data_IF_103502300929
#
_entry.id   IF_103502300929
#
_cell.length_a   1.000
_cell.length_b   1.000
_cell.length_c   1.000
_cell.angle_alpha   90.00
_cell.angle_beta   90.00
_cell.angle_gamma   90.00
#
_symmetry.space_group_name_H-M   'P 1'
#
loop_
_entity.id
_entity.type
_entity.pdbx_description
1 polymer ?
#
# COMPACT_ATOMS: atom_id res chain seq x y z
N UNK A 1 7.50 7.42 58.26
CA UNK A 1 7.81 6.75 57.22
C UNK A 1 7.03 7.67 55.69
N UNK A 2 7.57 8.40 55.46
CA UNK A 2 6.91 8.78 53.78
C UNK A 2 7.12 7.85 52.18
N UNK A 3 6.35 6.91 52.48
CA UNK A 3 5.95 6.07 50.79
C UNK A 3 5.23 6.37 50.47
N UNK A 4 5.56 7.66 50.03
CA UNK A 4 4.70 8.40 48.04
C UNK A 4 5.24 6.84 47.30
N UNK A 5 4.30 5.83 46.90
CA UNK A 5 4.63 4.70 45.95
C UNK A 5 5.09 5.29 44.69
N UNK A 6 4.74 6.00 44.08
CA UNK A 6 5.44 6.65 42.63
C UNK A 6 6.51 8.04 42.70
N UNK A 7 7.93 7.75 42.21
CA UNK A 7 8.49 8.50 41.50
C UNK A 7 8.88 7.37 40.05
N UNK A 8 8.26 8.26 39.14
CA UNK A 8 9.16 9.02 38.30
C UNK A 8 8.42 9.84 37.88
N UNK A 9 8.35 11.42 38.59
CA UNK A 9 7.50 12.03 37.38
C UNK A 9 8.47 12.43 36.27
N UNK A 10 8.11 12.31 35.18
CA UNK A 10 8.51 12.27 33.53
C UNK A 10 9.97 13.11 33.73
N UNK A 11 10.71 12.96 33.75
CA UNK A 11 11.78 14.64 33.11
C UNK A 11 11.66 15.47 33.18
N UNK A 12 11.63 16.64 33.15
CA UNK A 12 10.95 17.97 32.75
C UNK A 12 10.44 18.31 31.49
N UNK A 13 11.84 17.74 30.49
CA UNK A 13 11.95 17.77 29.15
C UNK A 13 10.57 17.11 28.45
N UNK A 14 10.04 16.14 29.20
CA UNK A 14 8.85 14.94 28.25
C UNK A 14 8.02 16.23 27.60
N UNK A 15 7.41 17.03 28.44
CA UNK A 15 7.10 17.92 27.32
C UNK A 15 6.86 18.22 26.37
N UNK A 16 7.95 18.74 26.66
CA UNK A 16 8.98 19.30 24.92
C UNK A 16 8.96 18.48 24.25
N UNK A 17 9.56 17.44 24.50
CA UNK A 17 9.92 15.99 23.45
C UNK A 17 8.77 15.85 22.77
N UNK A 18 7.40 15.56 23.51
CA UNK A 18 6.31 15.23 23.25
C UNK A 18 5.71 15.79 21.96
N UNK A 19 6.00 17.52 22.65
CA UNK A 19 5.18 18.51 21.00
C UNK A 19 6.20 18.33 20.23
N UNK A 20 7.46 18.37 20.42
CA UNK A 20 7.96 18.41 18.91
C UNK A 20 8.05 16.98 18.06
N UNK A 21 7.95 15.82 18.84
CA UNK A 21 7.44 14.92 18.45
C UNK A 21 6.48 14.83 17.40
N UNK A 22 5.13 15.02 18.23
CA UNK A 22 3.38 15.11 17.82
C UNK A 22 3.90 16.14 16.48
N UNK A 23 4.90 17.43 16.43
CA UNK A 23 4.79 18.12 14.89
C UNK A 23 5.23 17.40 14.23
N UNK A 24 6.41 16.56 14.21
CA UNK A 24 7.09 15.93 13.26
C UNK A 24 6.05 14.72 12.31
N UNK A 25 5.44 14.32 13.32
CA UNK A 25 4.16 13.42 12.97
C UNK A 25 3.71 14.14 12.19
N UNK A 26 3.09 15.23 12.76
CA UNK A 26 1.99 16.11 12.26
C UNK A 26 2.32 16.20 10.75
N UNK A 27 3.83 16.50 10.80
CA UNK A 27 4.61 17.42 9.62
C UNK A 27 4.47 16.02 8.58
N UNK A 28 4.90 14.81 8.71
CA UNK A 28 4.88 13.84 7.97
C UNK A 28 3.98 13.28 7.40
N UNK A 29 2.42 13.39 8.33
CA UNK A 29 1.60 12.92 7.81
C UNK A 29 1.20 14.07 6.28
N UNK A 30 1.00 15.15 6.88
CA UNK A 30 1.18 16.61 5.81
C UNK A 30 1.93 16.57 4.71
N UNK A 31 2.66 16.01 4.65
CA UNK A 31 3.92 16.01 3.90
C UNK A 31 3.65 16.42 2.30
N UNK A 32 2.73 15.68 2.04
CA UNK A 32 2.42 15.91 0.44
C UNK A 32 1.46 17.17 0.07
N UNK A 33 1.30 17.74 0.97
CA UNK A 33 0.60 19.09 0.82
C UNK A 33 1.42 19.94 1.70
N UNK A 34 2.30 20.17 2.05
CA UNK A 34 3.13 20.49 3.08
C UNK A 34 4.27 21.21 1.82
N UNK A 35 4.56 20.20 0.85
CA UNK A 35 5.27 19.85 -0.26
C UNK A 35 4.89 20.79 -1.41
N UNK A 36 3.60 20.54 -1.74
CA UNK A 36 2.98 21.63 -2.94
C UNK A 36 3.13 22.71 -2.70
N UNK A 37 2.53 23.20 -0.99
CA UNK A 37 2.51 24.45 -0.38
C UNK A 37 4.01 25.17 -0.84
N UNK A 38 4.53 24.49 -0.28
CA UNK A 38 6.52 25.05 -0.56
C UNK A 38 6.98 24.98 -1.84
N UNK A 39 6.40 24.63 -2.59
CA UNK A 39 6.53 24.45 -3.89
C UNK A 39 6.28 25.86 -4.76
N UNK A 40 4.60 25.81 -4.26
CA UNK A 40 4.07 27.05 -4.95
C UNK A 40 4.05 28.73 -4.26
N UNK A 41 5.00 28.70 -3.02
CA UNK A 41 5.51 29.86 -2.87
C UNK A 41 6.82 30.49 -3.23
N UNK A 42 7.15 29.39 -4.43
CA UNK A 42 8.84 29.35 -4.93
C UNK A 42 9.99 29.06 -3.97
N UNK A 43 9.74 28.58 -2.65
CA UNK A 43 10.85 28.21 -1.98
C UNK A 43 11.38 27.28 -2.14
N UNK A 44 11.06 26.36 -2.63
CA UNK A 44 11.61 24.92 -3.44
C UNK A 44 11.46 24.62 -4.96
N UNK A 45 12.14 24.06 -5.67
CA UNK A 45 11.80 23.41 -6.89
C UNK A 45 11.14 22.67 -6.86
N UNK A 46 10.63 22.33 -7.54
CA UNK A 46 9.56 21.06 -7.58
C UNK A 46 10.34 20.09 -8.66
N UNK A 47 10.35 19.14 -7.76
CA UNK A 47 10.88 17.70 -8.62
C UNK A 47 9.82 17.03 -9.49
N UNK A 48 10.72 16.81 -10.75
CA UNK A 48 9.71 15.99 -11.77
C UNK A 48 9.11 14.54 -10.91
N UNK A 49 7.66 14.69 -11.22
CA UNK A 49 7.15 13.13 -10.64
C UNK A 49 7.77 12.45 -11.97
N UNK A 50 7.73 10.95 -11.36
CA UNK A 50 8.14 10.10 -12.00
C UNK A 50 6.73 9.57 -12.20
N UNK A 51 6.91 8.66 -13.46
CA UNK A 51 5.40 8.13 -13.31
C UNK A 51 5.49 6.41 -13.16
N UNK A 52 5.35 5.76 -11.66
CA UNK A 52 6.00 4.72 -11.14
C UNK A 52 4.75 3.99 -10.45
N UNK A 53 4.46 2.61 -11.20
CA UNK A 53 3.69 1.58 -10.61
C UNK A 53 3.45 1.47 -9.00
N UNK A 54 4.61 2.31 -8.51
CA UNK A 54 4.88 1.25 -7.36
C UNK A 54 5.34 3.37 -6.77
N UNK A 55 5.15 3.07 -5.14
CA UNK A 55 6.09 4.62 -4.41
C UNK A 55 7.24 4.74 -3.92
N UNK A 56 8.03 5.61 -3.27
CA UNK A 56 9.04 6.17 -2.64
C UNK A 56 9.45 6.78 -3.69
N UNK A 57 8.85 7.41 -4.66
CA UNK A 57 9.39 7.98 -5.82
C UNK A 57 10.74 9.51 -5.10
N UNK A 58 11.44 9.86 -5.84
CA UNK A 58 12.20 10.90 -5.80
C UNK A 58 11.31 12.48 -5.29
N UNK A 59 10.18 12.67 -5.63
CA UNK A 59 9.49 13.69 -5.31
C UNK A 59 8.56 13.15 -4.08
N UNK A 60 8.23 12.01 -3.48
CA UNK A 60 7.89 11.76 -2.45
C UNK A 60 8.71 11.95 -1.29
N UNK A 61 10.18 11.40 -1.51
CA UNK A 61 11.72 11.73 -0.71
C UNK A 61 11.65 13.51 -0.52
N UNK A 62 11.15 13.98 -0.98
CA UNK A 62 11.58 15.58 -0.87
C UNK A 62 10.37 16.02 -0.29
N UNK A 63 9.14 15.32 -0.25
CA UNK A 63 7.88 15.73 0.19
C UNK A 63 8.14 15.32 1.92
N UNK A 64 8.39 14.14 1.64
CA UNK A 64 9.19 14.11 3.30
C UNK A 64 9.81 14.52 4.25
N UNK A 65 11.00 15.04 3.51
CA UNK A 65 11.89 15.84 4.39
C UNK A 65 11.56 17.31 4.45
N UNK A 66 10.60 17.77 3.42
CA UNK A 66 9.68 19.17 3.48
C UNK A 66 8.40 18.94 4.82
N UNK A 67 7.77 17.89 4.97
CA UNK A 67 7.27 17.70 6.25
C UNK A 67 7.85 18.07 7.23
N UNK A 68 8.94 17.08 7.65
CA UNK A 68 10.14 17.02 8.57
C UNK A 68 10.13 18.19 9.15
N UNK A 69 10.80 19.45 8.28
CA UNK A 69 11.11 20.16 7.88
C UNK A 69 10.30 21.49 8.55
N UNK A 70 9.31 21.70 8.18
CA UNK A 70 8.06 22.24 8.42
C UNK A 70 7.74 21.72 10.04
N UNK A 71 7.95 20.43 10.17
CA UNK A 71 7.17 19.59 11.80
C UNK A 71 8.36 20.24 12.90
N UNK A 72 9.17 20.31 12.32
CA UNK A 72 10.45 20.78 13.43
C UNK A 72 10.09 22.36 13.98
N UNK A 73 10.07 22.89 12.76
CA UNK A 73 9.64 24.43 12.74
C UNK A 73 8.30 24.72 13.40
N UNK A 74 7.80 23.76 13.47
CA UNK A 74 5.95 23.97 14.39
C UNK A 74 6.53 23.69 15.54
N UNK A 75 6.96 22.80 15.57
CA UNK A 75 6.99 21.78 16.95
C UNK A 75 8.56 22.78 17.78
N UNK A 76 9.42 23.28 17.11
CA UNK A 76 10.33 24.00 17.93
C UNK A 76 9.94 25.47 18.41
N UNK A 77 8.89 26.28 17.41
CA UNK A 77 8.04 27.61 18.07
C UNK A 77 7.23 27.12 19.39
N UNK A 78 6.44 25.68 19.10
CA UNK A 78 5.35 25.81 20.20
C UNK A 78 6.09 25.49 21.47
N UNK A 79 7.72 24.26 21.66
CA UNK A 79 8.05 24.26 22.44
C UNK A 79 8.65 25.41 23.32
N UNK A 80 9.42 26.15 22.16
CA UNK A 80 9.89 27.91 22.33
C UNK A 80 8.39 28.37 23.48
N UNK A 81 7.78 28.29 23.51
CA UNK A 81 6.38 29.27 23.70
C UNK A 81 6.05 28.41 25.21
N UNK A 82 6.30 26.78 25.12
CA UNK A 82 6.07 26.44 26.11
C UNK A 82 6.94 26.27 27.49
N UNK A 83 7.89 27.04 27.13
CA UNK A 83 9.25 27.15 27.98
C UNK A 83 9.00 28.44 28.63
N UNK A 84 8.92 29.11 27.47
CA UNK A 84 8.54 30.74 27.64
C UNK A 84 7.35 30.70 28.84
N UNK A 85 6.18 30.58 28.22
CA UNK A 85 5.13 31.01 28.96
C UNK A 85 4.87 29.64 30.34
N UNK A 86 5.73 28.80 30.46
CA UNK A 86 5.67 27.53 31.27
C UNK A 86 4.58 27.22 31.37
N UNK A 87 4.07 27.29 30.31
CA UNK A 87 3.00 26.69 30.19
C UNK A 87 2.52 25.64 28.99
N UNK A 88 1.43 23.88 29.64
CA UNK A 88 1.49 22.93 28.11
C UNK A 88 0.54 23.70 27.36
N UNK A 89 0.60 23.52 25.97
CA UNK A 89 -0.26 23.46 24.89
C UNK A 89 -1.00 22.16 24.94
N UNK A 90 -2.52 22.99 24.23
CA UNK A 90 -3.68 21.70 24.36
C UNK A 90 -3.45 21.65 23.05
N UNK A 91 -2.48 22.35 22.11
CA UNK A 91 -2.67 21.21 20.51
C UNK A 91 -1.63 20.26 20.60
N UNK A 92 -1.24 19.48 21.42
CA UNK A 92 -0.30 18.65 21.64
C UNK A 92 -1.30 17.24 21.69
N UNK A 93 -2.49 17.34 22.49
CA UNK A 93 -3.04 16.60 22.60
C UNK A 93 -4.36 16.26 21.49
N UNK A 94 -4.48 17.20 21.09
CA UNK A 94 -5.23 17.52 19.73
C UNK A 94 -4.71 16.82 18.73
N UNK A 95 -3.42 16.86 18.39
CA UNK A 95 -2.71 16.26 17.51
C UNK A 95 -2.12 14.79 17.53
N UNK A 96 -2.15 14.47 18.83
CA UNK A 96 -2.31 13.18 19.16
C UNK A 96 -3.71 12.05 19.15
N UNK A 97 -4.78 13.43 19.14
CA UNK A 97 -5.93 12.46 18.87
C UNK A 97 -6.30 12.38 17.14
N UNK A 98 -5.66 13.72 16.57
CA UNK A 98 -5.58 13.50 14.99
C UNK A 98 -5.15 12.40 14.32
N UNK A 99 -3.87 11.93 14.92
CA UNK A 99 -2.73 11.40 14.48
C UNK A 99 -3.55 9.92 15.06
N UNK A 100 -3.91 9.59 16.19
CA UNK A 100 -4.61 8.22 16.30
C UNK A 100 -5.62 7.84 15.40
N UNK A 101 -6.29 8.83 14.97
CA UNK A 101 -7.52 8.44 13.82
C UNK A 101 -7.02 8.61 12.54
N UNK A 102 -6.18 9.39 11.79
CA UNK A 102 -5.35 9.06 10.92
C UNK A 102 -4.82 8.17 10.74
N UNK A 103 -3.63 7.28 11.82
CA UNK A 103 -3.17 6.13 11.58
C UNK A 103 -4.88 4.84 11.39
N UNK A 104 -5.93 4.99 12.33
CA UNK A 104 -6.51 4.30 12.36
C UNK A 104 -7.65 3.80 10.76
N UNK A 105 -7.58 5.38 10.24
CA UNK A 105 -8.32 5.03 9.11
C UNK A 105 -7.35 4.86 7.67
N UNK A 106 -6.00 4.80 8.18
CA UNK A 106 -5.13 4.27 6.85
C UNK A 106 -5.13 2.60 7.41
N UNK A 107 -4.97 2.11 8.41
CA UNK A 107 -4.93 0.20 8.45
C UNK A 107 -5.95 0.10 8.41
N UNK A 108 -7.35 0.77 8.60
CA UNK A 108 -8.71 0.02 8.07
C UNK A 108 -8.30 0.05 6.86
N UNK A 109 -8.13 0.79 6.08
CA UNK A 109 -7.65 1.04 4.42
C UNK A 109 -6.89 -0.25 3.31
N UNK A 110 -5.47 -0.10 4.36
CA UNK A 110 -4.90 -1.38 4.25
C UNK A 110 -5.12 -3.31 4.30
N UNK A 111 -5.72 -2.71 5.66
CA UNK A 111 -6.48 -4.53 6.66
C UNK A 111 -7.59 -4.53 5.63
N UNK A 112 -8.59 -3.94 5.01
CA UNK A 112 -9.36 -4.19 4.31
C UNK A 112 -8.90 -4.97 3.43
N UNK A 113 -8.16 -4.37 2.41
CA UNK A 113 -7.65 -4.94 1.27
C UNK A 113 -6.89 -6.22 1.43
N UNK A 114 -6.87 -6.40 2.68
CA UNK A 114 -5.89 -7.92 2.84
C UNK A 114 -6.80 -8.94 3.24
N UNK A 115 -7.75 -8.27 4.24
CA UNK A 115 -9.29 -9.27 4.15
C UNK A 115 -9.72 -9.59 3.39
N UNK A 116 -9.50 -8.70 2.21
CA UNK A 116 -10.53 -9.06 0.69
C UNK A 116 -9.79 -9.91 0.01
N UNK A 117 -8.34 -10.11 0.70
CA UNK A 117 -7.47 -11.11 -0.64
C UNK A 117 -6.98 -10.36 -1.70
N UNK A 118 -7.24 -8.67 -2.06
CA UNK A 118 -7.14 -8.53 -3.40
C UNK A 118 -5.77 -7.60 -3.06
N UNK A 119 -5.03 -7.08 -2.04
CA UNK A 119 -4.04 -6.83 -2.48
C UNK A 119 -2.56 -7.68 -2.94
N UNK A 120 -2.53 -8.89 -2.75
CA UNK A 120 -1.55 -10.08 -3.16
C UNK A 120 -1.66 -10.90 -4.38
N UNK A 121 -2.12 -10.36 -5.36
CA UNK A 121 -2.77 -11.71 -6.40
C UNK A 121 -1.68 -12.70 -6.65
N UNK A 122 -1.99 -13.71 -6.26
CA UNK A 122 -1.51 -14.61 -6.57
C UNK A 122 -1.28 -15.08 -7.98
N UNK A 123 -0.29 -15.02 -9.07
CA UNK A 123 -0.05 -15.01 -10.31
C UNK A 123 0.43 -16.41 -11.08
N UNK A 124 0.21 -16.54 -11.65
CA UNK A 124 0.57 -18.15 -12.19
C UNK A 124 2.06 -17.69 -12.59
N UNK A 125 1.87 -16.69 -13.56
CA UNK A 125 3.44 -16.22 -14.51
C UNK A 125 4.34 -16.07 -13.51
N UNK A 126 4.85 -15.85 -11.93
CA UNK A 126 5.49 -16.04 -10.70
C UNK A 126 5.64 -17.19 -10.60
N UNK A 127 4.66 -17.69 -9.53
CA UNK A 127 4.64 -19.16 -9.52
C UNK A 127 5.95 -20.62 -10.71
N UNK A 128 5.07 -19.87 -11.69
CA UNK A 128 6.36 -21.14 -12.75
C UNK A 128 7.68 -20.19 -13.03
N UNK A 129 7.60 -19.36 -12.35
CA UNK A 129 9.52 -18.45 -12.68
C UNK A 129 10.18 -18.65 -11.38
N UNK A 130 11.69 -18.98 -11.40
CA UNK A 130 12.18 -19.83 -10.71
C UNK A 130 12.58 -18.14 -9.67
N UNK A 131 13.02 -18.44 -8.21
CA UNK A 131 12.52 -17.55 -7.36
C UNK A 131 13.89 -16.53 -7.96
N UNK A 132 14.90 -17.19 -8.24
CA UNK A 132 16.28 -16.38 -8.62
C UNK A 132 16.22 -15.08 -9.77
N UNK A 133 14.97 -15.33 -10.75
CA UNK A 133 14.58 -14.63 -11.46
C UNK A 133 13.41 -13.63 -11.19
N UNK A 134 12.81 -13.47 -9.81
CA UNK A 134 11.69 -12.68 -9.45
C UNK A 134 12.98 -11.47 -8.68
N UNK A 135 12.21 -10.24 -9.03
CA UNK A 135 12.81 -9.34 -7.94
C UNK A 135 12.44 -9.75 -6.43
N UNK A 136 13.05 -8.91 -5.64
CA UNK A 136 12.50 -9.22 -3.59
C UNK A 136 11.38 -9.11 -3.61
N UNK A 137 10.46 -7.59 -4.06
CA UNK A 137 9.40 -7.75 -3.58
C UNK A 137 8.32 -8.64 -4.37
N UNK A 138 8.86 -9.12 -5.69
CA UNK A 138 7.63 -10.34 -6.55
C UNK A 138 8.28 -11.66 -5.80
N UNK A 139 8.94 -11.84 -4.55
CA UNK A 139 9.08 -12.92 -4.35
C UNK A 139 8.20 -12.78 -2.81
N UNK A 140 7.74 -11.58 -2.28
CA UNK A 140 7.27 -11.58 -1.09
C UNK A 140 5.56 -11.39 -1.53
N UNK A 141 5.41 -10.77 -2.47
CA UNK A 141 4.08 -10.59 -3.14
C UNK A 141 3.59 -11.82 -3.39
N UNK A 142 4.55 -12.82 -3.72
CA UNK A 142 4.18 -14.37 -4.23
C UNK A 142 3.78 -15.30 -2.91
N UNK A 143 4.57 -15.39 -2.14
CA UNK A 143 4.75 -15.23 -0.55
C UNK A 143 3.47 -14.94 0.10
N UNK A 144 3.24 -13.58 0.05
CA UNK A 144 1.57 -13.16 0.88
C UNK A 144 0.47 -13.54 0.33
N UNK A 145 0.58 -13.55 -1.08
CA UNK A 145 -0.51 -14.07 -2.40
C UNK A 145 -0.85 -15.81 -2.15
N UNK A 146 -0.13 -16.21 -2.13
CA UNK A 146 0.16 -17.77 -1.82
C UNK A 146 -0.99 -18.17 -0.99
N UNK A 147 -1.21 -17.98 0.11
CA UNK A 147 -2.51 -18.14 1.20
C UNK A 147 -3.15 -17.30 1.19
N UNK A 148 -4.20 -17.34 0.71
CA UNK A 148 -5.64 -16.51 1.13
C UNK A 148 -5.59 -16.45 2.64
N UNK A 149 -5.78 -17.53 3.36
CA UNK A 149 -5.91 -17.34 4.98
C UNK A 149 -5.13 -16.83 5.49
N UNK A 150 -3.82 -16.65 5.10
CA UNK A 150 -2.43 -16.22 5.33
C UNK A 150 -2.44 -14.21 5.40
N UNK A 151 -3.05 -14.01 3.72
CA UNK A 151 -3.78 -12.91 3.67
C UNK A 151 -4.46 -12.26 4.36
N UNK A 152 -5.67 -12.65 4.99
CA UNK A 152 -6.86 -12.17 5.67
C UNK A 152 -6.43 -12.28 6.99
N UNK A 153 -5.59 -12.88 7.77
CA UNK A 153 -4.69 -13.30 8.99
C UNK A 153 -3.85 -11.98 9.04
N UNK A 154 -3.25 -11.44 8.40
CA UNK A 154 -2.34 -10.12 7.97
C UNK A 154 -3.73 -9.01 8.12
N UNK A 155 -4.53 -8.99 7.22
CA UNK A 155 -5.28 -7.80 6.90
C UNK A 155 -6.19 -7.31 8.49
N UNK A 156 -6.45 -8.97 9.43
CA UNK A 156 -7.19 -8.46 10.23
C UNK A 156 -5.77 -8.01 11.62
N UNK A 157 -4.53 -8.65 10.84
CA UNK A 157 -3.73 -7.81 12.14
C UNK A 157 -3.93 -6.42 11.88
N UNK A 158 -4.12 -5.20 10.57
CA UNK A 158 -3.81 -3.95 10.41
C UNK A 158 -5.46 -3.44 11.09
N UNK A 159 -6.36 -4.26 10.83
CA UNK A 159 -7.91 -4.10 11.00
C UNK A 159 -8.12 -3.87 12.79
N UNK A 160 -7.89 -5.17 13.42
CA UNK A 160 -7.87 -4.99 14.76
C UNK A 160 -6.90 -3.65 15.57
N UNK A 161 -6.08 -3.03 15.57
CA UNK A 161 -5.27 -2.19 16.09
C UNK A 161 -6.41 -1.24 15.58
N UNK A 162 -6.18 -0.75 14.49
CA UNK A 162 -6.93 0.69 13.85
C UNK A 162 -8.47 0.65 14.29
N UNK A 163 -9.04 -0.15 14.51
CA UNK A 163 -10.82 -0.18 15.35
C UNK A 163 -10.01 0.55 17.17
N UNK A 164 -9.22 -0.88 17.52
CA UNK A 164 -9.02 -0.31 19.02
C UNK A 164 -8.12 1.16 19.11
N UNK A 165 -7.68 1.70 18.33
CA UNK A 165 -7.26 3.11 18.28
C UNK A 165 -8.11 4.17 17.89
N UNK A 166 -9.30 3.59 17.62
CA UNK A 166 -10.64 4.73 17.42
C UNK A 166 -11.38 4.94 18.75
N UNK A 167 -11.04 4.37 20.38
CA UNK A 167 -11.69 4.32 21.30
C UNK A 167 -10.44 4.51 22.33
N UNK A 168 -10.49 5.72 22.56
CA UNK A 168 -9.30 6.39 23.87
C UNK A 168 -9.27 5.55 24.91
N UNK A 169 -10.36 4.53 25.21
CA UNK A 169 -10.31 3.72 26.16
C UNK A 169 -9.29 2.25 25.70
N UNK A 170 -9.46 1.95 24.70
CA UNK A 170 -8.49 0.99 24.00
C UNK A 170 -7.71 1.61 23.27
N UNK A 171 -6.91 2.44 23.09
CA UNK A 171 -5.80 3.18 22.45
C UNK A 171 -4.44 2.68 22.44
N UNK A 172 -4.37 2.17 23.64
CA UNK A 172 -3.02 2.04 24.06
C UNK A 172 -2.65 0.64 23.73
N UNK A 173 -3.54 -0.03 24.04
CA UNK A 173 -3.68 -1.59 23.22
C UNK A 173 -3.76 -1.44 21.94
N UNK A 174 -4.43 -0.94 21.43
CA UNK A 174 -4.16 -0.40 19.68
C UNK A 174 -2.98 -0.18 19.01
N UNK A 175 -2.28 0.85 19.96
CA UNK A 175 -1.51 1.58 19.24
C UNK A 175 -0.09 0.15 19.55
N UNK A 176 0.40 -0.15 20.61
CA UNK A 176 1.01 -1.70 20.81
C UNK A 176 1.00 -2.75 19.98
N UNK A 177 -0.58 -3.26 19.58
CA UNK A 177 -0.87 -3.70 18.00
C UNK A 177 -0.04 -3.45 16.79
N UNK A 178 -0.53 -2.10 17.13
CA UNK A 178 -0.11 -1.71 15.71
C UNK A 178 1.26 -1.14 15.51
N UNK A 179 2.32 -0.96 16.02
CA UNK A 179 3.37 -1.22 16.98
C UNK A 179 3.88 -2.07 16.14
N UNK A 180 4.00 -3.78 16.53
CA UNK A 180 4.12 -4.78 16.08
C UNK A 180 3.93 -4.87 14.75
N UNK A 181 2.51 -4.65 14.54
CA UNK A 181 2.51 -5.28 13.10
C UNK A 181 2.94 -3.96 11.89
N UNK A 182 2.90 -2.96 12.31
CA UNK A 182 3.57 -1.77 10.98
C UNK A 182 5.35 -2.48 11.25
N UNK A 183 5.82 -2.22 12.42
CA UNK A 183 7.02 -2.85 12.63
C UNK A 183 7.85 -4.28 11.45
N UNK A 184 6.28 -5.38 11.86
CA UNK A 184 6.51 -6.27 11.04
C UNK A 184 6.55 -5.97 8.93
N UNK A 185 5.68 -5.26 8.90
CA UNK A 185 5.64 -3.99 7.61
C UNK A 185 6.36 -3.42 6.97
N UNK A 186 6.91 -2.88 7.83
CA UNK A 186 8.27 -1.67 7.66
C UNK A 186 9.48 -2.74 7.10
N UNK A 187 9.63 -3.94 8.42
CA UNK A 187 10.64 -4.78 7.72
C UNK A 187 10.68 -5.30 6.65
N UNK A 188 9.84 -6.28 6.65
CA UNK A 188 9.12 -6.75 4.86
C UNK A 188 9.82 -6.19 3.75
N UNK A 189 9.28 -4.22 4.30
CA UNK A 189 9.99 -3.43 3.41
C UNK A 189 10.64 -3.11 2.72
N UNK A 190 11.59 -2.96 3.74
CA UNK A 190 13.29 -2.73 3.53
C UNK A 190 13.69 -3.89 3.47
N UNK A 191 13.54 -4.93 3.73
CA UNK A 191 14.59 -6.44 3.06
C UNK A 191 13.65 -6.94 1.63
N UNK A 192 12.78 -6.67 1.24
CA UNK A 192 12.32 -6.91 0.27
C UNK A 192 12.25 -5.95 -1.03
N UNK A 193 12.58 -4.71 -0.43
CA UNK A 193 12.93 -3.82 -1.35
C UNK A 193 11.48 -3.36 -1.53
N UNK A 194 10.41 -2.99 -0.71
CA UNK A 194 8.96 -2.77 -1.50
C UNK A 194 9.29 -1.27 -1.26
N UNK A 195 8.53 -0.37 -2.61
CA UNK A 195 8.89 0.64 -2.65
C UNK A 195 7.57 1.62 -1.71
N UNK A 196 7.39 1.38 -0.73
CA UNK A 196 6.18 1.75 -0.15
C UNK A 196 6.81 2.11 1.72
N UNK A 197 8.32 2.18 1.74
CA UNK A 197 9.26 2.25 3.09
C UNK A 197 8.78 3.59 3.48
N UNK A 198 8.49 4.49 2.89
CA UNK A 198 7.95 6.15 3.48
C UNK A 198 6.70 6.00 4.54
N UNK A 199 5.83 5.80 3.83
CA UNK A 199 4.58 5.22 4.71
C UNK A 199 4.03 4.01 5.44
N UNK A 200 5.29 3.15 5.22
CA UNK A 200 5.29 1.98 6.59
C UNK A 200 5.81 2.70 7.52
N UNK A 201 6.77 3.07 7.14
CA UNK A 201 8.29 3.72 8.54
C UNK A 201 7.48 5.11 9.10
N UNK A 202 6.66 6.11 8.14
CA UNK A 202 6.04 6.92 9.16
C UNK A 202 4.51 6.69 9.94
N UNK A 203 3.92 5.40 9.48
CA UNK A 203 2.99 4.94 10.46
C UNK A 203 3.80 4.11 11.68
N UNK A 204 4.72 3.25 11.21
CA UNK A 204 5.44 2.48 12.63
C UNK A 204 5.92 3.57 13.55
N UNK A 205 5.98 4.71 13.11
CA UNK A 205 6.86 6.29 14.09
C UNK A 205 5.40 6.72 14.71
N UNK A 206 4.35 6.74 14.20
CA UNK A 206 3.10 7.09 14.32
C UNK A 206 2.44 6.15 15.77
N UNK A 207 2.97 5.17 14.99
CA UNK A 207 1.99 4.08 16.34
C UNK A 207 3.23 3.99 17.60
N UNK A 208 4.30 3.78 17.79
CA UNK A 208 5.45 4.16 18.45
C UNK A 208 5.28 5.39 19.42
N UNK A 209 5.07 6.87 18.44
CA UNK A 209 4.50 7.71 19.26
C UNK A 209 3.35 7.68 20.19
N UNK A 210 1.92 7.01 19.88
CA UNK A 210 1.17 7.34 20.16
C UNK A 210 1.17 6.01 21.76
N UNK A 211 2.22 4.60 21.46
CA UNK A 211 2.32 3.83 22.47
C UNK A 211 3.01 4.49 23.56
N UNK A 212 4.09 5.44 23.27
CA UNK A 212 5.03 6.16 24.04
C UNK A 212 4.62 6.98 25.31
N UNK A 213 3.07 7.40 24.75
CA UNK A 213 1.99 8.27 25.45
C UNK A 213 1.92 7.41 26.71
N UNK A 214 2.09 6.45 26.56
CA UNK A 214 1.54 5.35 28.32
C UNK A 214 3.30 4.57 28.71
N UNK A 215 4.40 4.98 28.26
CA UNK A 215 5.20 4.02 28.38
C UNK A 215 5.94 3.78 29.66
N UNK A 216 5.99 4.92 30.39
CA UNK A 216 5.87 4.94 31.88
C UNK A 216 4.90 3.94 32.78
N UNK A 217 3.81 3.88 32.54
CA UNK A 217 2.57 3.08 32.57
C UNK A 217 2.99 1.35 32.58
N UNK A 218 3.34 0.95 31.10
CA UNK A 218 3.33 0.06 30.46
C UNK A 218 5.05 -0.83 31.12
N UNK A 219 5.84 0.38 31.29
CA UNK A 219 7.21 -0.16 31.87
C UNK A 219 6.95 -0.59 33.67
N UNK A 220 6.09 0.60 34.04
CA UNK A 220 6.00 0.20 35.97
C UNK A 220 5.08 -1.21 35.85
N UNK A 221 4.14 -1.49 34.75
CA UNK A 221 2.99 -2.70 34.99
C UNK A 221 3.78 -4.29 34.58
N UNK A 222 5.14 -3.87 33.56
CA UNK A 222 5.94 -5.13 33.03
C UNK A 222 6.59 -5.31 33.76
N UNK A 223 7.44 -4.45 33.86
CA UNK A 223 8.95 -4.62 34.03
C UNK A 223 9.09 -4.42 35.82
N UNK A 224 8.73 -2.89 36.32
CA UNK A 224 8.29 -2.64 37.56
C UNK A 224 7.47 -3.27 38.49
N UNK A 225 6.79 -4.25 37.64
CA UNK A 225 5.57 -5.16 38.56
C UNK A 225 4.74 -4.18 39.49
N UNK A 226 4.79 -2.56 39.42
CA UNK A 226 3.95 -1.77 40.23
C UNK A 226 2.34 -1.97 39.80
N UNK A 227 1.12 -1.44 40.70
CA UNK A 227 -0.01 -0.86 40.02
C UNK A 227 0.15 0.01 39.59
N UNK A 228 -0.15 0.05 37.90
CA UNK A 228 -0.28 1.45 36.73
C UNK A 228 -1.48 1.89 37.13
N UNK A 229 -1.23 3.40 37.35
CA UNK A 229 -2.05 4.34 37.18
C UNK A 229 -3.29 4.19 36.69
N UNK A 230 -4.19 4.28 36.80
CA UNK A 230 -5.63 4.82 35.77
C UNK A 230 -4.78 6.22 34.74
N UNK A 231 -5.81 5.89 33.60
CA UNK A 231 -5.34 6.75 32.66
C UNK A 231 -6.14 8.40 32.82
N UNK A 232 -5.40 9.30 33.53
CA UNK A 232 -6.40 10.22 33.17
C UNK A 232 -6.26 11.07 32.37
N UNK A 233 -7.22 10.48 31.10
CA UNK A 233 -7.63 11.86 30.22
C UNK A 233 -8.81 12.50 30.49
N UNK A 234 -7.68 13.87 30.59
CA UNK A 234 -9.06 15.28 30.52
C UNK A 234 -9.48 14.61 29.18
N UNK A 235 -10.73 14.41 28.38
CA UNK A 235 -11.53 14.62 27.11
C UNK A 235 -11.10 15.85 26.72
N UNK A 236 -10.14 15.74 25.50
CA UNK A 236 -9.68 16.67 24.46
C UNK A 236 -11.32 17.51 24.12
N UNK A 237 -12.21 16.97 23.99
CA UNK A 237 -13.18 17.31 24.33
C UNK A 237 -14.52 17.96 25.30
N UNK A 238 -13.59 17.83 26.65
CA UNK A 238 -13.95 18.12 27.68
C UNK A 238 -13.53 19.43 28.17
N UNK A 239 -12.70 20.55 27.16
CA UNK A 239 -11.91 21.63 27.10
C UNK A 239 -12.78 22.36 26.25
N UNK A 240 -13.82 21.70 25.31
CA UNK A 240 -14.77 22.77 24.19
C UNK A 240 -15.87 22.91 25.07
N UNK A 241 -16.39 22.37 26.24
CA UNK A 241 -18.10 22.79 26.49
C UNK A 241 -18.70 21.59 25.95
N UNK A 242 -19.85 21.92 26.25
CA UNK A 242 -20.73 20.56 25.59
C UNK A 242 -21.01 20.61 24.22
N UNK A 243 -21.02 21.97 23.12
CA UNK A 243 -21.06 21.42 22.18
C UNK A 243 -20.19 21.44 21.09
N UNK A 244 -19.14 22.01 21.55
CA UNK A 244 -17.80 21.77 21.34
C UNK A 244 -17.37 20.01 21.38
N UNK A 245 -17.59 19.59 22.63
CA UNK A 245 -17.57 18.03 22.74
C UNK A 245 -18.74 17.01 21.59
N UNK A 246 -19.35 17.82 21.58
CA UNK A 246 -20.45 17.02 20.48
C UNK A 246 -19.97 17.32 18.60
N UNK A 247 -19.97 18.58 18.53
CA UNK A 247 -18.99 18.60 17.05
C UNK A 247 -17.57 17.74 17.33
N UNK A 248 -16.76 18.31 18.48
CA UNK A 248 -15.41 16.87 17.91
C UNK A 248 -15.50 15.78 17.45
N UNK A 249 -16.72 15.13 18.84
CA UNK A 249 -17.05 13.48 18.29
C UNK A 249 -17.87 13.30 17.01
N UNK A 250 -18.66 14.15 16.91
CA UNK A 250 -19.72 14.16 15.64
C UNK A 250 -18.14 14.42 14.02
N UNK A 251 -17.63 14.92 14.24
CA UNK A 251 -16.60 15.10 13.30
C UNK A 251 -15.63 13.63 12.91
N UNK A 252 -15.35 13.00 14.08
CA UNK A 252 -14.63 11.99 14.26
C UNK A 252 -15.19 10.77 13.71
N UNK A 253 -16.58 10.54 14.41
CA UNK A 253 -17.55 9.57 13.97
C UNK A 253 -17.94 9.68 12.13
N UNK A 254 -17.96 11.01 11.43
CA UNK A 254 -18.77 11.31 10.32
C UNK A 254 -16.96 11.18 9.13
N UNK A 255 -15.71 11.74 9.93
CA UNK A 255 -14.66 11.21 9.13
C UNK A 255 -14.14 9.57 9.03
N UNK A 256 -14.34 8.62 10.46
CA UNK A 256 -14.30 7.52 10.22
C UNK A 256 -15.42 6.89 9.22
N UNK A 257 -16.55 6.83 9.16
CA UNK A 257 -17.32 6.47 8.24
C UNK A 257 -17.24 7.06 6.78
N UNK A 258 -16.59 8.10 6.64
CA UNK A 258 -16.39 8.35 4.91
C UNK A 258 -15.27 7.87 4.92
N UNK A 259 -14.24 7.60 5.38
CA UNK A 259 -13.17 6.65 4.81
C UNK A 259 -13.69 4.55 4.64
N UNK A 260 -14.27 4.66 5.79
CA UNK A 260 -14.97 3.26 5.58
C UNK A 260 -15.81 3.42 4.32
N UNK A 261 -16.77 4.13 4.13
CA UNK A 261 -17.20 4.22 2.73
C UNK A 261 -16.57 4.46 1.65
N UNK A 262 -15.53 5.29 1.50
CA UNK A 262 -14.26 5.33 0.45
C UNK A 262 -14.01 3.87 0.36
N UNK A 263 -13.28 3.16 1.61
CA UNK A 263 -12.85 1.94 1.08
C UNK A 263 -13.53 0.68 0.62
N UNK A 264 -15.04 1.45 1.01
CA UNK A 264 -15.93 -0.01 0.05
C UNK A 264 -16.12 -0.21 -0.97
N UNK A 265 -16.40 1.55 -1.43
CA UNK A 265 -16.77 1.75 -2.75
C UNK A 265 -15.25 1.29 -3.92
N UNK A 266 -14.04 1.49 -2.90
CA UNK A 266 -12.93 1.44 -4.03
C UNK A 266 -12.72 -0.34 -3.50
N UNK A 267 -13.09 -1.51 -2.85
CA UNK A 267 -13.39 -2.83 -2.92
C UNK A 267 -14.22 -3.14 -3.97
N UNK A 268 -15.75 -2.51 -3.89
CA UNK A 268 -16.83 -2.41 -5.00
C UNK A 268 -16.30 -2.40 -6.11
N UNK A 269 -15.64 -1.41 -6.36
CA UNK A 269 -14.74 -1.25 -7.44
C UNK A 269 -13.84 -2.29 -8.90
N UNK A 270 -13.51 -2.68 -7.52
CA UNK A 270 -11.73 -3.46 -7.87
C UNK A 270 -13.14 -5.24 -8.06
N UNK A 271 -13.91 -5.22 -7.39
CA UNK A 271 -14.53 -6.56 -7.57
C UNK A 271 -15.34 -7.07 -8.87
N UNK A 272 -16.01 -5.46 -9.41
CA UNK A 272 -16.70 -5.00 -10.55
C UNK A 272 -15.96 -5.23 -11.67
N UNK A 273 -14.85 -4.20 -11.37
CA UNK A 273 -13.99 -4.42 -12.46
C UNK A 273 -13.78 -6.04 -12.76
N UNK A 274 -12.73 -6.86 -11.88
CA UNK A 274 -12.56 -8.02 -11.63
C UNK A 274 -13.85 -8.98 -12.50
N UNK A 275 -15.02 -8.76 -12.40
CA UNK A 275 -15.83 -10.02 -12.65
C UNK A 275 -16.31 -9.41 -14.30
N UNK A 276 -16.03 -7.67 -14.41
CA UNK A 276 -16.38 -7.26 -15.83
C UNK A 276 -15.60 -8.03 -16.85
N UNK A 277 -14.18 -8.27 -16.52
CA UNK A 277 -12.88 -8.29 -17.34
C UNK A 277 -13.24 -10.00 -17.48
N UNK A 278 -13.47 -10.90 -16.04
CA UNK A 278 -13.79 -11.96 -15.98
C UNK A 278 -14.93 -12.62 -17.50
N UNK A 279 -16.00 -11.80 -17.63
CA UNK A 279 -16.51 -11.92 -18.29
C UNK A 279 -16.43 -11.62 -19.84
N UNK A 280 -15.22 -10.85 -19.75
CA UNK A 280 -15.38 -10.35 -21.15
C UNK A 280 -13.74 -10.96 -21.82
N UNK A 281 -13.20 -11.21 -21.14
CA UNK A 281 -11.82 -12.19 -21.43
C UNK A 281 -12.22 -13.69 -21.63
N UNK A 282 -12.52 -14.35 -21.96
CA UNK A 282 -12.52 -16.04 -22.53
C UNK A 282 -11.24 -16.61 -22.54
N UNK A 283 -9.45 -16.12 -21.85
CA UNK A 283 -8.49 -16.11 -22.31
C UNK A 283 -8.03 -16.49 -21.01
N UNK A 284 -8.24 -16.38 -19.81
CA UNK A 284 -7.90 -16.90 -18.52
C UNK A 284 -7.39 -18.17 -18.09
N UNK A 285 -6.26 -18.16 -18.49
CA UNK A 285 -5.57 -19.14 -18.15
C UNK A 285 -4.08 -19.42 -18.60
N UNK A 286 -3.25 -20.68 -17.78
CA UNK A 286 -1.96 -20.82 -18.20
C UNK A 286 -1.78 -21.59 -19.90
N UNK A 287 -1.15 -21.04 -20.69
CA UNK A 287 -1.20 -21.15 -22.30
C UNK A 287 0.21 -22.23 -22.40
N UNK A 288 0.39 -23.04 -23.37
CA UNK A 288 1.53 -23.42 -23.95
C UNK A 288 1.35 -23.48 -25.53
N UNK A 289 2.80 -22.88 -25.96
CA UNK A 289 2.73 -22.79 -27.48
C UNK A 289 2.90 -24.29 -28.12
N UNK A 290 2.10 -24.80 -28.62
CA UNK A 290 2.42 -26.14 -29.73
C UNK A 290 2.43 -25.58 -31.06
N UNK A 291 2.26 -24.53 -31.85
CA UNK A 291 2.85 -23.81 -33.67
C UNK A 291 2.89 -22.41 -32.85
N UNK A 292 3.87 -22.30 -33.48
CA UNK A 292 4.17 -20.51 -33.76
C UNK A 292 4.51 -20.53 -35.02
N UNK A 293 4.28 -19.11 -35.89
CA UNK A 293 4.49 -18.63 -37.32
C UNK A 293 4.84 -17.21 -37.09
N UNK A 294 6.03 -16.61 -38.04
CA UNK A 294 6.39 -15.60 -37.90
C UNK A 294 5.81 -14.61 -39.27
N UNK A 295 5.20 -13.57 -39.38
CA UNK A 295 5.49 -13.04 -40.92
C UNK A 295 6.58 -12.38 -41.53
N UNK A 296 6.60 -13.19 -42.98
CA UNK A 296 8.27 -12.99 -42.82
C UNK A 296 8.15 -12.95 -44.83
N UNK A 297 8.39 -11.84 -45.44
CA UNK A 297 8.45 -11.82 -46.83
C UNK A 297 7.02 -12.52 -47.71
N UNK A 298 5.62 -11.61 -46.96
CA UNK A 298 4.78 -11.76 -47.20
C UNK A 298 3.63 -13.36 -47.16
N UNK A 299 4.35 -14.00 -46.26
CA UNK A 299 3.65 -15.22 -45.86
C UNK A 299 4.11 -15.32 -44.40
N UNK A 300 3.35 -16.55 -43.73
CA UNK A 300 3.37 -17.24 -42.51
C UNK A 300 4.70 -18.52 -42.54
N UNK A 301 5.37 -17.76 -42.08
CA UNK A 301 6.80 -18.91 -41.68
C UNK A 301 6.79 -19.56 -40.13
N UNK A 302 7.22 -20.98 -40.18
CA UNK A 302 6.71 -21.39 -38.94
C UNK A 302 8.12 -20.89 -38.20
N UNK A 303 7.93 -20.76 -36.68
CA UNK A 303 8.66 -20.26 -35.68
C UNK A 303 9.57 -21.60 -35.22
N UNK A 304 11.16 -21.85 -34.73
CA UNK A 304 11.43 -23.18 -34.42
C UNK A 304 11.14 -22.37 -32.71
N UNK A 305 11.17 -23.70 -31.72
CA UNK A 305 11.06 -23.01 -30.30
C UNK A 305 12.63 -22.38 -29.73
N UNK A 306 13.47 -22.87 -30.26
CA UNK A 306 14.62 -22.43 -30.00
C UNK A 306 14.51 -20.10 -30.51
N UNK A 307 13.59 -20.25 -31.56
CA UNK A 307 13.72 -19.04 -31.93
C UNK A 307 13.22 -17.48 -30.55
N UNK A 308 13.93 -16.61 -30.63
CA UNK A 308 14.00 -15.60 -29.42
C UNK A 308 12.20 -14.41 -29.90
N UNK A 309 11.42 -15.24 -30.74
CA UNK A 309 9.67 -14.63 -31.05
C UNK A 309 9.06 -16.07 -31.06
N UNK A 310 9.79 -17.05 -30.42
CA UNK A 310 8.30 -18.29 -30.06
C UNK A 310 8.63 -18.26 -28.78
N UNK A 311 7.69 -17.48 -28.00
CA UNK A 311 6.88 -17.77 -26.54
C UNK A 311 6.70 -19.06 -26.16
N UNK A 312 7.14 -19.54 -25.12
CA UNK A 312 7.20 -21.16 -24.79
C UNK A 312 5.62 -20.75 -24.24
N UNK A 313 5.51 -20.26 -23.19
CA UNK A 313 4.00 -19.91 -22.55
C UNK A 313 3.74 -18.67 -22.76
N UNK A 314 2.37 -18.47 -22.62
CA UNK A 314 1.25 -17.23 -22.04
C UNK A 314 0.32 -17.44 -21.21
N UNK A 315 0.39 -16.41 -20.30
CA UNK A 315 -0.19 -16.38 -18.64
C UNK A 315 -1.27 -14.89 -19.32
N UNK A 316 -2.68 -15.80 -19.15
CA UNK A 316 -3.37 -14.57 -18.96
C UNK A 316 -4.36 -14.79 -17.88
N UNK A 317 -4.49 -13.95 -16.74
CA UNK A 317 -5.09 -13.63 -15.35
C UNK A 317 -5.35 -12.24 -14.79
N UNK A 318 -6.73 -12.34 -15.02
CA UNK A 318 -7.30 -10.95 -14.90
C UNK A 318 -6.96 -10.09 -15.77
N UNK A 319 -6.68 -8.70 -15.66
CA UNK A 319 -6.48 -7.56 -16.29
C UNK A 319 -4.76 -7.74 -16.95
N UNK A 320 -4.34 -8.80 -16.67
CA UNK A 320 -2.84 -9.20 -16.84
C UNK A 320 -2.26 -10.16 -18.10
N UNK A 321 -1.46 -10.24 -18.76
CA UNK A 321 -0.92 -11.38 -19.71
C UNK A 321 0.53 -11.21 -19.51
N UNK A 322 1.06 -12.30 -19.59
CA UNK A 322 2.62 -12.42 -19.85
C UNK A 322 2.69 -13.37 -21.22
N UNK A 323 3.55 -12.54 -21.82
CA UNK A 323 4.23 -13.61 -23.01
C UNK A 323 5.67 -14.17 -22.38
N UNK A 324 6.53 -15.51 -22.37
CA UNK A 324 7.75 -15.57 -22.18
C UNK A 324 8.22 -17.05 -23.06
N UNK A 325 9.53 -16.32 -23.16
CA UNK A 325 10.13 -17.80 -23.38
C UNK A 325 11.75 -17.80 -22.55
N UNK A 326 12.54 -18.82 -22.87
CA UNK A 326 14.19 -18.72 -21.87
C UNK A 326 14.52 -17.56 -22.01
N UNK A 327 14.66 -16.67 -22.99
CA UNK A 327 14.94 -15.28 -23.44
C UNK A 327 14.55 -14.27 -22.74
N UNK A 328 13.43 -14.20 -22.72
CA UNK A 328 12.30 -13.04 -22.69
C UNK A 328 11.23 -13.05 -22.01
N UNK A 329 10.53 -12.26 -21.07
CA UNK A 329 9.14 -12.34 -20.38
C UNK A 329 9.08 -11.06 -20.55
N UNK A 330 8.07 -10.68 -21.05
CA UNK A 330 7.39 -9.22 -21.52
C UNK A 330 5.79 -9.37 -20.58
N UNK A 331 5.44 -8.62 -20.24
CA UNK A 331 4.44 -8.19 -19.39
C UNK A 331 3.14 -7.09 -20.36
N UNK A 332 1.78 -7.52 -20.14
CA UNK A 332 0.77 -6.70 -20.52
C UNK A 332 0.32 -6.24 -19.52
N UNK A 333 -0.77 -4.89 -19.67
CA UNK A 333 -1.91 -5.33 -19.24
C UNK A 333 -3.16 -5.38 -20.24
N UNK A 334 -4.42 -6.10 -19.93
CA UNK A 334 -4.99 -6.38 -21.00
C UNK A 334 -6.25 -5.51 -20.84
N UNK A 335 -6.65 -5.42 -22.09
CA UNK A 335 -7.70 -4.63 -22.08
C UNK A 335 -9.07 -5.00 -23.61
N UNK A 336 -10.19 -4.84 -23.24
CA UNK A 336 -10.98 -5.89 -24.44
C UNK A 336 -11.37 -4.21 -25.61
N UNK A 337 -11.12 -5.32 -26.72
CA UNK A 337 -11.71 -4.02 -27.67
C UNK A 337 -12.63 -3.56 -28.08
N UNK A 338 -12.76 -1.72 -27.76
CA UNK A 338 -14.37 -1.27 -27.17
C UNK A 338 -15.21 -1.70 -28.80
N UNK A 339 -14.33 -1.78 -29.77
CA UNK A 339 -15.08 -1.73 -30.75
C UNK A 339 -15.65 -3.73 -31.38
N UNK A 340 -15.11 -4.65 -30.98
CA UNK A 340 -15.39 -5.84 -30.78
C UNK A 340 -14.59 -6.77 -30.22
N UNK A 341 -14.93 -6.34 -29.03
CA UNK A 341 -14.40 -7.02 -27.97
C UNK A 341 -14.53 -8.78 -27.92
N UNK A 342 -15.03 -9.54 -28.42
CA UNK A 342 -15.32 -10.84 -28.54
C UNK A 342 -14.17 -11.71 -29.67
N UNK A 343 -13.63 -10.69 -30.56
CA UNK A 343 -12.68 -10.86 -31.62
C UNK A 343 -11.09 -10.16 -31.22
N UNK A 344 -11.18 -9.28 -30.52
CA UNK A 344 -10.06 -8.59 -30.43
C UNK A 344 -9.78 -8.34 -28.74
N UNK A 345 -8.60 -8.30 -28.52
CA UNK A 345 -7.61 -7.94 -27.14
C UNK A 345 -6.61 -6.54 -27.45
N UNK A 346 -6.33 -5.61 -26.45
CA UNK A 346 -5.75 -4.92 -26.54
C UNK A 346 -4.56 -5.31 -25.40
N UNK A 347 -3.33 -5.72 -26.00
CA UNK A 347 -1.96 -5.73 -25.30
C UNK A 347 -1.40 -4.33 -24.80
N UNK A 348 -1.48 -3.98 -23.34
CA UNK A 348 -0.32 -2.63 -23.25
C UNK A 348 0.46 -3.06 -22.80
N UNK A 349 1.65 -2.64 -23.47
CA UNK A 349 3.01 -3.01 -22.75
C UNK A 349 3.60 -2.00 -22.11
N UNK A 350 5.02 -1.99 -21.38
CA UNK A 350 5.50 -0.49 -20.83
C UNK A 350 6.83 -0.23 -21.68
N UNK A 351 6.84 0.78 -22.12
CA UNK A 351 7.96 1.45 -22.75
C UNK A 351 9.17 1.24 -21.95
N UNK A 352 10.26 1.75 -22.35
CA UNK A 352 11.74 1.56 -21.66
C UNK A 352 12.04 2.77 -20.59
N UNK A 353 11.04 3.71 -20.64
CA UNK A 353 10.67 4.98 -19.38
C UNK A 353 9.67 4.00 -17.98
N UNK A 354 9.50 3.09 -18.63
CA UNK A 354 8.17 2.21 -17.89
C UNK A 354 6.82 3.08 -18.05
N UNK A 355 6.45 3.73 -18.64
CA UNK A 355 5.06 3.98 -19.54
C UNK A 355 4.53 3.57 -19.63
N UNK A 356 3.36 3.09 -19.85
CA UNK A 356 2.56 2.17 -20.70
C UNK A 356 2.76 2.94 -22.45
N UNK A 357 3.22 1.57 -23.40
CA UNK A 357 2.90 2.01 -24.75
C UNK A 357 1.53 2.08 -24.97
N UNK A 358 1.36 2.31 -26.07
CA UNK A 358 -0.09 2.61 -26.80
C UNK A 358 -0.73 1.05 -27.50
N UNK A 359 -1.65 1.17 -26.91
CA UNK A 359 -2.44 -0.65 -27.31
C UNK A 359 -2.23 -0.95 -28.50
N UNK A 360 -1.59 -2.81 -28.51
CA UNK A 360 -1.60 -3.38 -29.78
C UNK A 360 -2.76 -4.27 -29.66
N UNK A 361 -3.63 -4.26 -30.76
CA UNK A 361 -4.63 -4.75 -30.61
C UNK A 361 -4.11 -6.76 -31.12
N UNK A 362 -4.63 -7.26 -30.50
CA UNK A 362 -4.79 -8.60 -30.89
C UNK A 362 -5.30 -9.75 -31.34
N UNK A 363 -5.60 -10.60 -32.61
CA UNK A 363 -6.80 -11.23 -32.66
C UNK A 363 -6.66 -12.13 -31.97
N UNK A 364 -7.60 -12.78 -31.38
CA UNK A 364 -7.65 -13.69 -30.91
C UNK A 364 -9.03 -14.57 -31.30
N UNK A 365 -8.89 -15.92 -30.76
CA UNK A 365 -9.97 -16.90 -31.40
C UNK A 365 -9.88 -18.70 -30.40
N UNK A 366 -10.85 -18.85 -29.95
CA UNK A 366 -10.94 -19.68 -29.24
C UNK A 366 -11.64 -20.93 -29.83
N UNK A 367 -11.04 -21.51 -30.39
CA UNK A 367 -11.79 -22.99 -31.01
C UNK A 367 -12.46 -23.92 -30.50
N UNK A 368 -11.72 -24.55 -29.52
CA UNK A 368 -12.12 -25.32 -28.43
C UNK A 368 -11.70 -24.98 -26.61
N UNK A 369 -12.76 -24.79 -25.73
CA UNK A 369 -11.95 -24.78 -24.72
C UNK A 369 -10.76 -24.96 -23.89
N UNK A 370 -9.91 -25.51 -24.73
CA UNK A 370 -8.38 -26.08 -24.38
C UNK A 370 -7.70 -25.91 -25.49
N UNK A 371 -8.12 -24.93 -26.29
CA UNK A 371 -7.26 -24.61 -27.61
C UNK A 371 -7.15 -22.75 -28.08
N UNK A 372 -5.97 -22.31 -28.19
CA UNK A 372 -6.61 -20.53 -28.27
C UNK A 372 -5.38 -20.28 -29.70
N UNK A 373 -6.02 -19.64 -30.50
CA UNK A 373 -5.37 -18.79 -31.39
C UNK A 373 -4.83 -17.48 -31.13
N UNK A 374 -3.75 -17.07 -31.28
CA UNK A 374 -3.47 -15.65 -31.02
C UNK A 374 -2.45 -14.99 -32.11
N UNK A 375 -3.02 -14.32 -32.90
CA UNK A 375 -2.46 -13.09 -34.15
C UNK A 375 -2.16 -11.60 -33.66
N UNK A 376 -1.10 -11.17 -33.36
CA UNK A 376 -0.64 -10.03 -32.92
C UNK A 376 0.42 -9.37 -33.11
N UNK A 377 1.46 -8.24 -32.68
CA UNK A 377 2.90 -7.68 -32.77
C UNK A 377 3.51 -8.99 -31.72
N UNK A 378 4.68 -9.44 -31.81
CA UNK A 378 4.95 -9.10 -30.22
C UNK A 378 6.45 -8.49 -30.46
N UNK A 379 6.98 -7.64 -29.88
CA UNK A 379 7.73 -6.85 -30.12
C UNK A 379 8.23 -6.26 -31.67
N UNK A 380 9.41 -6.54 -32.57
CA UNK A 380 9.01 -6.61 -33.61
C UNK A 380 8.50 -7.00 -34.53
N UNK A 381 8.48 -8.62 -34.03
CA UNK A 381 7.24 -9.72 -35.11
C UNK A 381 6.24 -10.09 -35.11
N UNK A 382 5.42 -10.18 -36.11
CA UNK A 382 4.06 -10.36 -36.53
C UNK A 382 3.96 -11.81 -35.99
N UNK A 383 3.38 -12.21 -35.43
CA UNK A 383 3.32 -13.69 -34.01
C UNK A 383 1.93 -14.15 -34.54
N UNK A 384 1.52 -15.10 -35.07
CA UNK A 384 0.82 -16.44 -35.05
C UNK A 384 1.15 -16.94 -34.47
N UNK A 385 0.21 -17.67 -32.95
CA UNK A 385 0.58 -18.53 -32.39
C UNK A 385 -0.60 -19.74 -32.09
N UNK A 386 -0.61 -20.68 -31.67
CA UNK A 386 -1.72 -22.02 -31.56
C UNK A 386 -1.29 -22.35 -30.18
N UNK A 387 -1.92 -22.13 -29.33
CA UNK A 387 -2.14 -22.51 -27.45
C UNK A 387 -2.80 -23.47 -27.65
N UNK A 388 -2.36 -24.14 -26.25
CA UNK A 388 -2.94 -25.52 -25.69
C UNK A 388 -3.20 -25.01 -23.92
N UNK A 389 -4.15 -24.73 -23.33
CA UNK A 389 -4.64 -24.32 -21.87
C UNK A 389 -3.35 -25.69 -21.79
N UNK A 390 -2.81 -25.29 -20.45
CA UNK A 390 -1.84 -25.82 -19.28
C UNK A 390 -2.46 -25.97 -18.31
N UNK A 391 -3.56 -27.22 -17.42
CA UNK A 391 -4.38 -27.28 -16.55
C UNK A 391 -3.52 -27.47 -15.48
N UNK A 392 -1.99 -28.34 -15.61
CA UNK A 392 -1.69 -28.37 -14.29
C UNK A 392 -0.71 -27.41 -13.57
N UNK A 393 0.03 -26.09 -14.45
CA UNK A 393 0.04 -24.72 -13.95
C UNK A 393 -1.06 -23.90 -13.37
N UNK A 394 -1.90 -24.64 -13.37
CA UNK A 394 -3.40 -23.53 -12.91
C UNK A 394 -3.21 -23.87 -11.35
N UNK A 395 -3.24 -25.24 -11.18
CA UNK A 395 -3.27 -25.66 -9.95
C UNK A 395 -2.66 -24.62 -8.30
#
# INVERSE_FOLDING_TARGET
MDSSPFPASRPGFWPSLNTLAVCLAAGLALAPTLYELTTATGLLTAVPETQSSCGDTPAQWAATWVGLAWGAVAGGALVTGQVLRRRRWAVTDVLLDLLALYLSLILLRYGFVKVLATQFPRLWANLDTAPAELTPMRVAWQFFGYSRGYQQFLGWGEVLPAVLLLFRRTRTLGAFVASVVMLNVFVVNVFFDVCVKIGSGSYLFFALLLLAQDADRLWQFFIGHRPAALRTLPATAARFGRRGRLAYRGLGVLLTLAVLGLTVQDVLGIREYAAEQAAVLPLTGVWETTRAARWAEGRWQPLAPADSAYPTRAYFQAAQAVLRNAARRDRFVTEPDSARPAAFIQLIARNENNDYAAPRRWLFQRPTPDSLQLQGRWRQDSVRLTLRLNRTLMK
#
